data_IF_486104801534
#
_entry.id   IF_486104801534
#
_cell.length_a   1.000
_cell.length_b   1.000
_cell.length_c   1.000
_cell.angle_alpha   90.00
_cell.angle_beta   90.00
_cell.angle_gamma   90.00
#
_symmetry.space_group_name_H-M   'P 1'
#
loop_
_entity.id
_entity.type
_entity.pdbx_description
1 polymer ?
#
# COMPACT_ATOMS: atom_id res chain seq x y z
N UNK A 1 25.40 -15.91 5.05
CA UNK A 1 25.45 -15.30 6.18
C UNK A 1 24.48 -13.70 5.21
N UNK A 2 23.41 -13.36 4.99
CA UNK A 2 22.57 -12.61 4.43
C UNK A 2 22.47 -11.45 5.19
N UNK A 3 23.84 -10.43 4.72
CA UNK A 3 23.90 -8.82 4.68
C UNK A 3 22.65 -8.22 4.15
N UNK A 4 21.98 -7.33 4.82
CA UNK A 4 20.07 -6.89 4.43
C UNK A 4 20.59 -5.44 4.86
N UNK A 5 19.56 -4.53 4.09
CA UNK A 5 19.38 -3.47 4.20
C UNK A 5 19.36 -3.04 6.18
N UNK A 6 19.05 -2.09 6.79
CA UNK A 6 18.27 -1.24 7.84
C UNK A 6 16.49 -1.86 7.99
N UNK A 7 16.53 -2.10 8.62
CA UNK A 7 15.21 -2.76 9.12
C UNK A 7 14.44 -3.99 8.21
N UNK A 8 15.11 -4.90 6.99
CA UNK A 8 15.24 -5.95 6.52
C UNK A 8 15.48 -7.05 7.36
N UNK A 9 16.51 -6.89 8.23
CA UNK A 9 17.12 -7.91 9.12
C UNK A 9 16.75 -8.28 10.25
N UNK A 10 17.58 -8.89 11.39
CA UNK A 10 16.85 -8.96 12.60
C UNK A 10 17.89 -8.49 13.60
N UNK A 11 18.74 -7.81 13.02
CA UNK A 11 19.97 -6.59 14.00
C UNK A 11 19.29 -6.03 14.24
N UNK A 12 19.47 -5.39 16.21
CA UNK A 12 19.22 -3.78 16.69
C UNK A 12 19.83 -3.28 16.44
N UNK A 13 19.68 -2.59 14.72
CA UNK A 13 20.19 -1.41 14.48
C UNK A 13 19.98 -0.30 15.38
N UNK A 14 18.40 -0.16 15.84
CA UNK A 14 17.81 1.02 16.49
C UNK A 14 18.54 1.40 17.70
N UNK A 15 18.88 0.06 18.54
CA UNK A 15 19.56 -0.48 19.69
C UNK A 15 21.18 0.49 19.50
N UNK A 16 21.83 0.03 18.29
CA UNK A 16 23.18 0.74 17.97
C UNK A 16 23.25 2.21 18.06
N UNK A 17 22.13 2.80 17.17
CA UNK A 17 21.66 4.02 16.53
C UNK A 17 21.97 4.56 17.86
N UNK A 18 20.85 4.21 19.12
CA UNK A 18 20.33 5.14 20.00
C UNK A 18 22.06 5.17 20.60
N UNK A 19 22.72 4.40 20.86
CA UNK A 19 23.99 4.28 21.57
C UNK A 19 24.47 5.14 20.80
N UNK A 20 24.54 5.34 19.62
CA UNK A 20 25.75 6.27 19.09
C UNK A 20 24.86 7.45 19.05
N UNK A 21 23.45 7.78 19.15
CA UNK A 21 23.25 9.28 18.99
C UNK A 21 23.65 9.94 20.57
N UNK A 22 23.25 9.01 21.55
CA UNK A 22 23.35 9.00 22.86
C UNK A 22 25.31 9.68 23.50
N UNK A 23 25.97 9.33 22.19
CA UNK A 23 27.48 9.85 22.36
C UNK A 23 27.24 11.62 21.74
N UNK A 24 26.67 11.61 20.93
CA UNK A 24 26.36 13.78 20.72
C UNK A 24 27.11 13.58 19.00
N UNK A 25 26.99 12.37 18.44
CA UNK A 25 27.66 11.98 16.85
C UNK A 25 26.95 12.68 16.11
N UNK A 26 26.75 13.41 15.29
CA UNK A 26 26.53 14.27 14.13
C UNK A 26 26.89 13.84 12.57
N UNK A 27 27.78 12.65 12.62
CA UNK A 27 28.76 12.92 11.34
C UNK A 27 27.90 11.79 10.49
N UNK A 28 28.37 11.88 9.38
CA UNK A 28 28.08 11.12 8.13
C UNK A 28 27.99 9.82 8.65
N UNK A 29 26.61 8.86 8.13
CA UNK A 29 26.12 7.61 8.55
C UNK A 29 26.44 7.02 6.62
N UNK A 30 27.31 6.05 6.94
CA UNK A 30 27.82 5.23 5.57
C UNK A 30 27.00 4.27 5.62
N UNK A 31 26.43 3.63 4.71
CA UNK A 31 25.85 2.74 4.60
C UNK A 31 26.46 1.57 3.32
N UNK A 32 27.60 1.03 4.05
CA UNK A 32 27.93 -0.66 3.03
C UNK A 32 27.46 -2.03 3.10
N UNK A 33 26.80 -2.46 2.28
CA UNK A 33 26.15 -3.83 2.47
C UNK A 33 26.90 -4.53 1.13
N UNK A 34 27.75 -5.61 1.71
CA UNK A 34 28.26 -6.74 0.59
C UNK A 34 26.78 -7.83 0.79
N UNK A 35 26.27 -8.39 -0.21
CA UNK A 35 25.40 -9.05 -0.41
C UNK A 35 25.57 -9.07 -1.81
N UNK A 36 25.69 -9.87 -2.27
CA UNK A 36 25.73 -10.32 -4.16
C UNK A 36 24.13 -10.31 -4.89
N UNK A 37 23.10 -10.84 -3.90
CA UNK A 37 21.90 -10.70 -4.10
C UNK A 37 21.30 -8.91 -4.52
N UNK A 38 21.53 -7.77 -4.27
CA UNK A 38 21.63 -6.35 -4.44
C UNK A 38 22.22 -6.18 -6.22
N UNK A 39 22.64 -7.50 -6.83
CA UNK A 39 23.25 -6.92 -8.15
C UNK A 39 22.80 -7.64 -9.14
N UNK A 40 21.33 -8.98 -8.79
CA UNK A 40 20.55 -9.04 -9.54
C UNK A 40 19.52 -7.30 -9.70
N UNK A 41 19.15 -6.79 -8.79
CA UNK A 41 18.34 -5.88 -9.10
C UNK A 41 18.67 -4.66 -9.63
N UNK A 42 17.65 -3.71 -10.26
CA UNK A 42 17.92 -2.67 -10.62
C UNK A 42 19.04 -1.72 -9.49
N UNK A 43 19.90 -0.65 -9.97
CA UNK A 43 20.70 -0.49 -9.35
C UNK A 43 20.00 0.87 -8.43
N UNK A 44 19.11 1.76 -8.99
CA UNK A 44 18.05 2.45 -8.81
C UNK A 44 17.15 2.11 -7.97
N UNK A 45 16.39 1.16 -7.67
CA UNK A 45 16.03 0.29 -6.94
C UNK A 45 17.09 0.43 -5.43
N UNK A 46 17.79 -0.20 -5.22
CA UNK A 46 18.83 -0.60 -4.75
C UNK A 46 19.17 0.49 -3.83
N UNK A 47 19.69 1.19 -4.39
CA UNK A 47 19.72 2.93 -3.92
C UNK A 47 18.94 3.29 -2.87
N UNK A 48 17.63 3.72 -4.00
CA UNK A 48 16.46 3.91 -2.95
C UNK A 48 16.15 3.23 -1.84
N UNK A 49 16.22 1.68 -1.98
CA UNK A 49 16.02 0.92 -0.65
C UNK A 49 16.88 1.33 0.60
N UNK A 50 18.27 1.74 0.19
CA UNK A 50 19.23 1.82 0.84
C UNK A 50 18.88 3.35 1.57
N UNK A 51 18.63 4.21 1.02
CA UNK A 51 18.34 5.41 1.44
C UNK A 51 17.40 5.19 2.05
N UNK A 52 16.00 4.82 1.78
CA UNK A 52 14.83 4.46 2.65
C UNK A 52 14.89 3.88 3.93
N UNK A 53 15.90 3.02 4.29
CA UNK A 53 16.35 2.13 5.01
C UNK A 53 17.25 2.81 6.31
N UNK A 54 17.58 4.16 5.71
CA UNK A 54 18.36 5.28 6.75
C UNK A 54 17.68 6.09 6.93
N UNK A 55 16.79 6.56 6.36
CA UNK A 55 15.58 7.38 6.74
C UNK A 55 14.66 6.82 7.45
N UNK A 56 14.22 5.22 7.68
CA UNK A 56 13.29 4.99 8.63
C UNK A 56 14.42 4.53 9.76
N UNK A 57 15.23 4.20 9.81
CA UNK A 57 16.13 3.96 10.98
C UNK A 57 16.61 5.02 11.78
N UNK A 58 16.86 6.04 11.10
CA UNK A 58 16.95 7.32 11.85
C UNK A 58 15.35 7.95 12.78
N UNK A 59 14.40 7.67 11.59
CA UNK A 59 13.22 8.41 12.44
C UNK A 59 12.62 7.16 13.50
N UNK A 60 13.21 5.79 13.51
CA UNK A 60 13.05 4.79 14.45
C UNK A 60 13.91 4.85 15.67
N UNK A 61 15.01 5.47 15.36
CA UNK A 61 15.96 5.95 16.53
C UNK A 61 14.94 7.18 17.45
N UNK A 62 14.55 8.14 16.51
CA UNK A 62 14.27 9.60 17.12
C UNK A 62 12.82 9.45 17.67
N UNK A 63 12.19 8.19 17.57
CA UNK A 63 10.95 7.68 18.31
C UNK A 63 10.89 6.99 19.55
N UNK A 64 12.52 6.31 19.47
CA UNK A 64 12.69 4.99 20.50
C UNK A 64 13.47 6.36 21.40
N UNK A 65 14.12 7.69 21.69
CA UNK A 65 14.91 8.49 22.23
C UNK A 65 13.66 9.77 22.80
N UNK A 66 12.69 9.71 22.00
CA UNK A 66 11.32 10.69 22.49
C UNK A 66 12.28 11.95 21.81
N UNK A 67 12.85 12.14 21.11
CA UNK A 67 13.31 13.30 20.49
C UNK A 67 14.23 13.26 19.24
N UNK A 68 14.24 14.08 18.16
CA UNK A 68 14.99 14.54 17.18
C UNK A 68 16.61 13.84 17.29
N UNK A 69 17.06 13.29 16.19
CA UNK A 69 18.82 13.19 16.23
C UNK A 69 18.90 14.01 14.85
N UNK A 70 20.62 13.83 15.03
CA UNK A 70 21.01 14.59 13.44
C UNK A 70 20.68 13.55 12.40
N UNK A 71 20.18 14.24 11.18
CA UNK A 71 19.62 13.67 9.83
C UNK A 71 18.32 13.16 9.79
N UNK A 72 17.59 12.69 10.93
CA UNK A 72 16.35 12.37 11.23
C UNK A 72 15.73 13.73 10.63
N UNK A 73 14.78 13.12 9.37
CA UNK A 73 13.67 13.60 8.29
C UNK A 73 12.50 13.44 8.85
N UNK A 74 11.13 14.69 9.65
CA UNK A 74 10.52 15.03 10.42
C UNK A 74 9.29 14.21 9.39
N UNK A 75 8.71 13.40 9.81
CA UNK A 75 7.31 12.98 9.76
C UNK A 75 6.50 12.25 10.55
N UNK A 76 4.97 11.72 10.20
CA UNK A 76 3.72 11.14 10.80
C UNK A 76 4.45 9.87 11.51
N UNK A 77 4.27 9.02 12.30
CA UNK A 77 4.12 8.02 12.79
C UNK A 77 4.08 6.86 11.70
N UNK A 78 4.62 5.71 11.88
CA UNK A 78 3.73 4.00 10.80
C UNK A 78 2.07 4.27 11.33
N UNK A 79 1.61 4.20 10.10
CA UNK A 79 0.33 3.66 9.83
C UNK A 79 -0.34 2.79 10.31
N UNK A 80 -0.95 2.52 11.47
CA UNK A 80 -1.72 1.22 12.00
C UNK A 80 -2.88 1.12 10.17
N UNK A 81 -2.92 0.09 10.32
CA UNK A 81 -3.60 -0.76 9.15
C UNK A 81 -4.69 -1.39 9.91
N UNK A 82 -6.10 -0.52 9.72
CA UNK A 82 -7.41 -0.96 10.48
C UNK A 82 -7.94 -1.83 10.15
N UNK A 83 -8.24 -2.32 8.26
CA UNK A 83 -8.58 -3.01 7.20
C UNK A 83 -8.56 -2.79 6.20
N UNK A 84 -8.90 -4.20 5.22
CA UNK A 84 -8.92 -3.65 3.93
C UNK A 84 -9.89 -3.09 3.56
N UNK A 85 -9.76 -1.58 2.95
CA UNK A 85 -11.43 -1.19 2.87
C UNK A 85 -11.88 -1.37 1.38
N UNK A 86 -11.44 -1.54 0.36
CA UNK A 86 -11.28 -2.33 -0.94
C UNK A 86 -10.53 -2.88 -1.60
N UNK A 87 -10.88 -4.04 -2.34
CA UNK A 87 -9.85 -4.67 -3.35
C UNK A 87 -10.18 -4.27 -4.89
N UNK A 88 -9.77 -3.57 -5.82
CA UNK A 88 -9.90 -3.27 -7.32
C UNK A 88 -9.39 -3.85 -8.50
N UNK A 89 -9.96 -4.87 -9.09
CA UNK A 89 -9.63 -5.82 -10.00
C UNK A 89 -10.12 -4.54 -11.51
N UNK A 90 -8.86 -4.61 -12.17
CA UNK A 90 -8.64 -4.62 -13.63
C UNK A 90 -9.33 -5.62 -14.11
N UNK A 91 -10.40 -5.45 -14.92
CA UNK A 91 -10.91 -6.32 -15.70
C UNK A 91 -11.08 -6.20 -17.21
N UNK A 92 -10.82 -7.04 -18.35
CA UNK A 92 -11.61 -6.29 -20.00
C UNK A 92 -12.92 -6.56 -20.04
N UNK A 93 -13.36 -6.01 -20.85
CA UNK A 93 -14.89 -6.02 -21.52
C UNK A 93 -15.52 -7.54 -21.84
N UNK A 94 -14.75 -7.54 -22.20
CA UNK A 94 -14.53 -9.99 -22.27
C UNK A 94 -14.67 -10.40 -21.29
N UNK A 95 -13.81 -10.27 -20.34
CA UNK A 95 -13.90 -11.24 -18.75
C UNK A 95 -15.46 -10.81 -18.08
N UNK A 96 -15.35 -9.80 -18.28
CA UNK A 96 -16.09 -8.80 -16.79
C UNK A 96 -17.59 -9.56 -16.81
N UNK A 97 -18.78 -10.12 -17.54
CA UNK A 97 -19.47 -10.93 -17.15
C UNK A 97 -19.50 -12.05 -16.85
N UNK A 98 -17.57 -12.40 -16.91
CA UNK A 98 -17.67 -13.84 -16.55
C UNK A 98 -17.35 -14.11 -14.63
N UNK A 99 -16.51 -12.63 -14.55
CA UNK A 99 -16.51 -12.11 -13.45
C UNK A 99 -17.41 -11.92 -12.37
N UNK A 100 -18.12 -11.30 -13.14
CA UNK A 100 -19.71 -10.49 -12.32
C UNK A 100 -20.68 -12.31 -11.85
N UNK A 101 -20.60 -13.34 -12.85
CA UNK A 101 -21.23 -14.54 -12.30
C UNK A 101 -20.82 -14.91 -11.08
N UNK A 102 -19.02 -15.13 -11.28
CA UNK A 102 -18.22 -15.28 -10.17
C UNK A 102 -19.05 -14.78 -8.83
N UNK A 103 -19.01 -12.95 -8.73
CA UNK A 103 -18.98 -12.41 -7.37
C UNK A 103 -20.54 -12.68 -7.34
N UNK A 104 -21.59 -12.66 -7.51
CA UNK A 104 -22.84 -13.32 -7.74
C UNK A 104 -22.83 -14.77 -7.20
N UNK A 105 -22.38 -15.66 -7.53
CA UNK A 105 -22.26 -16.93 -7.07
C UNK A 105 -21.59 -16.76 -5.74
N UNK A 106 -20.91 -16.18 -5.38
CA UNK A 106 -20.23 -15.92 -3.97
C UNK A 106 -20.93 -14.97 -2.79
N UNK A 107 -22.16 -14.75 -3.30
CA UNK A 107 -23.14 -13.87 -2.86
C UNK A 107 -22.98 -12.31 -2.61
N UNK A 108 -21.80 -12.20 -3.60
CA UNK A 108 -22.13 -10.12 -4.10
C UNK A 108 -22.95 -9.70 -4.28
N UNK A 109 -23.67 -8.80 -4.42
CA UNK A 109 -24.59 -7.66 -4.86
C UNK A 109 -23.88 -6.65 -5.73
N UNK A 110 -24.33 -6.25 -6.85
CA UNK A 110 -23.55 -4.96 -7.41
C UNK A 110 -24.24 -3.53 -6.34
N UNK A 111 -23.45 -3.15 -5.93
CA UNK A 111 -24.13 -2.51 -4.45
C UNK A 111 -24.16 -1.25 -5.41
N UNK A 112 -23.55 -0.81 -6.21
CA UNK A 112 -23.23 1.06 -7.07
C UNK A 112 -22.41 1.17 -8.37
N UNK A 113 -22.87 1.91 -9.15
CA UNK A 113 -22.03 2.14 -10.65
C UNK A 113 -21.33 3.55 -10.32
N UNK A 114 -20.24 3.58 -10.56
CA UNK A 114 -19.41 5.02 -10.48
C UNK A 114 -20.33 5.59 -11.53
N UNK A 115 -20.29 6.95 -10.93
CA UNK A 115 -20.71 8.14 -11.64
C UNK A 115 -20.60 8.32 -12.76
N UNK A 116 -19.20 8.41 -13.35
CA UNK A 116 -18.66 9.12 -14.58
C UNK A 116 -17.80 7.68 -15.21
N UNK A 117 -17.12 6.99 -14.75
CA UNK A 117 -16.21 5.63 -15.08
C UNK A 117 -17.29 4.82 -15.36
N UNK A 118 -16.59 3.30 -16.24
CA UNK A 118 -17.38 2.03 -15.81
C UNK A 118 -16.37 0.91 -14.78
N UNK A 119 -16.62 1.63 -13.59
CA UNK A 119 -16.25 0.99 -12.50
C UNK A 119 -17.64 0.66 -11.67
N UNK A 120 -17.80 -0.28 -11.13
CA UNK A 120 -18.63 -1.13 -10.31
C UNK A 120 -18.34 -1.37 -9.06
N UNK A 121 -18.68 -1.31 -7.83
CA UNK A 121 -18.89 -1.67 -6.68
C UNK A 121 -19.94 -2.75 -6.10
N UNK A 122 -18.89 -3.45 -5.90
CA UNK A 122 -19.77 -5.10 -5.20
C UNK A 122 -19.53 -5.14 -3.64
N UNK A 123 -20.59 -5.42 -3.39
CA UNK A 123 -20.24 -5.43 -1.80
C UNK A 123 -21.14 -6.83 -1.46
N UNK A 124 -20.42 -7.49 -0.32
CA UNK A 124 -21.16 -8.90 1.01
C UNK A 124 -20.31 -8.11 1.97
N UNK A 125 -21.12 -7.91 3.02
CA UNK A 125 -20.72 -7.79 4.62
C UNK A 125 -20.26 -6.58 4.28
N UNK A 126 -18.93 -6.59 5.12
CA UNK A 126 -17.92 -5.49 4.89
C UNK A 126 -17.00 -5.44 3.98
N UNK A 127 -16.92 -6.81 3.41
CA UNK A 127 -15.77 -6.91 1.67
C UNK A 127 -16.97 -6.22 0.88
N UNK A 128 -15.44 -5.14 0.19
CA UNK A 128 -16.15 -4.29 -1.21
C UNK A 128 -15.25 -4.97 -2.38
N UNK A 129 -15.60 -4.96 -3.50
CA UNK A 129 -15.04 -5.66 -4.61
C UNK A 129 -14.94 -4.49 -5.73
N UNK A 130 -14.00 -3.75 -6.09
CA UNK A 130 -14.18 -2.73 -7.39
C UNK A 130 -13.73 -3.43 -8.60
N UNK A 131 -14.62 -3.46 -9.42
CA UNK A 131 -14.71 -4.04 -10.79
C UNK A 131 -14.24 -2.70 -11.92
N UNK A 132 -12.78 -2.44 -12.37
CA UNK A 132 -12.91 -1.16 -13.05
C UNK A 132 -12.61 -2.01 -15.00
N UNK A 133 -13.43 -1.62 -15.49
CA UNK A 133 -13.61 -1.79 -16.54
C UNK A 133 -13.27 -0.78 -17.59
N UNK A 134 -12.66 0.77 -17.13
CA UNK A 134 -12.48 1.55 -18.15
C UNK A 134 -11.71 1.20 -19.28
N UNK A 135 -11.63 1.75 -20.22
CA UNK A 135 -11.20 1.79 -21.80
C UNK A 135 -9.63 2.52 -22.02
N UNK A 136 -9.34 3.21 -20.57
CA UNK A 136 -7.83 3.79 -20.67
C UNK A 136 -7.31 4.02 -18.84
N UNK A 137 -6.56 4.80 -19.07
CA UNK A 137 -6.01 4.88 -17.48
C UNK A 137 -5.25 4.14 -17.09
N UNK A 138 -5.14 4.05 -15.70
CA UNK A 138 -3.96 3.18 -14.73
C UNK A 138 -4.81 1.78 -15.11
N UNK A 139 -6.03 1.45 -14.95
CA UNK A 139 -6.64 0.04 -14.69
C UNK A 139 -6.67 -0.75 -15.97
N UNK A 140 -6.97 0.52 -16.98
CA UNK A 140 -6.59 -0.44 -18.43
C UNK A 140 -5.06 -1.04 -18.47
N UNK A 141 -3.93 -0.07 -18.63
CA UNK A 141 -2.82 -0.03 -18.48
C UNK A 141 -2.08 -1.28 -18.17
N UNK A 142 -3.02 -1.71 -16.55
CA UNK A 142 -2.43 -2.47 -15.67
C UNK A 142 -3.22 -4.14 -16.29
N UNK A 143 -4.53 -4.01 -16.68
CA UNK A 143 -5.26 -5.10 -17.23
C UNK A 143 -4.45 -5.49 -18.82
N UNK A 144 -3.78 -4.55 -19.33
CA UNK A 144 -3.21 -4.99 -20.67
C UNK A 144 -1.82 -5.81 -20.55
N UNK A 145 -1.34 -5.20 -19.43
CA UNK A 145 0.08 -5.91 -18.73
C UNK A 145 0.05 -7.22 -17.82
N UNK A 146 -0.99 -6.97 -17.23
CA UNK A 146 -1.14 -8.24 -16.65
C UNK A 146 -2.74 -9.12 -16.71
N UNK A 147 -3.42 -8.97 -17.03
CA UNK A 147 -4.53 -9.50 -17.43
C UNK A 147 -5.63 -9.34 -16.72
N UNK A 148 -6.84 -9.89 -16.59
CA UNK A 148 -7.87 -9.48 -15.15
C UNK A 148 -7.37 -9.79 -13.81
N UNK A 149 -6.76 -9.33 -13.14
CA UNK A 149 -5.98 -9.14 -11.93
C UNK A 149 -6.41 -7.55 -10.90
N UNK A 150 -6.19 -8.34 -9.61
CA UNK A 150 -5.70 -6.92 -8.30
C UNK A 150 -5.37 -6.10 -8.62
N UNK A 151 -5.57 -4.95 -9.52
CA UNK A 151 -4.47 -3.62 -9.69
C UNK A 151 -4.67 -2.58 -8.55
N UNK A 152 -5.29 -2.66 -7.74
CA UNK A 152 -5.35 -2.08 -6.37
C UNK A 152 -5.65 -2.69 -5.02
N UNK A 153 -5.55 -1.88 -4.02
CA UNK A 153 -5.74 -2.31 -2.42
C UNK A 153 -6.16 -1.21 -1.87
N UNK A 154 -7.08 -0.81 -1.24
CA UNK A 154 -7.41 0.64 0.09
C UNK A 154 -7.04 -0.37 1.12
N UNK A 155 -6.25 0.62 1.92
CA UNK A 155 -6.13 0.12 3.35
C UNK A 155 -6.57 1.37 3.83
N UNK A 156 -7.27 0.91 4.94
CA UNK A 156 -8.20 2.17 6.07
C UNK A 156 -7.02 2.29 7.18
N UNK A 157 -7.25 3.40 7.18
CA UNK A 157 -6.01 4.06 8.46
C UNK A 157 -6.83 4.98 8.80
N UNK A 158 -5.65 5.68 9.52
CA UNK A 158 -6.76 6.68 10.91
C UNK A 158 -6.81 8.24 10.24
N UNK A 159 -5.49 8.07 9.42
CA UNK A 159 -5.35 9.88 9.28
C UNK A 159 -4.54 9.01 7.75
N UNK A 160 -5.00 9.22 6.29
CA UNK A 160 -4.96 9.17 4.72
C UNK A 160 -3.91 10.36 5.07
N UNK A 161 -3.68 11.70 5.04
CA UNK A 161 -2.97 12.60 4.56
C UNK A 161 -1.74 12.04 5.38
N UNK A 162 -1.86 12.26 6.76
CA UNK A 162 -0.58 11.08 7.57
C UNK A 162 -0.04 10.36 6.55
N UNK A 163 -0.84 9.45 6.10
CA UNK A 163 0.06 7.82 5.50
C UNK A 163 0.29 8.08 4.55
N UNK A 164 0.14 9.24 4.01
CA UNK A 164 0.54 9.56 2.22
C UNK A 164 2.35 10.89 2.46
N UNK A 165 1.82 11.52 3.44
CA UNK A 165 2.70 12.24 4.14
C UNK A 165 4.21 11.75 4.50
N UNK A 166 3.95 10.58 5.54
CA UNK A 166 4.58 9.26 5.52
C UNK A 166 5.54 8.94 4.21
N UNK A 167 4.96 8.20 3.40
CA UNK A 167 4.98 7.43 2.45
C UNK A 167 6.36 8.41 1.62
N UNK A 168 5.63 9.49 1.26
CA UNK A 168 6.42 10.44 0.83
C UNK A 168 8.10 10.95 1.39
N UNK A 169 7.76 11.03 2.81
CA UNK A 169 9.27 11.21 3.47
C UNK A 169 9.92 10.14 3.41
N UNK A 170 9.30 8.38 2.94
CA UNK A 170 10.05 7.40 2.72
C UNK A 170 10.49 6.94 1.20
N UNK A 171 9.99 8.58 0.64
CA UNK A 171 10.80 8.60 -0.84
C UNK A 171 9.48 7.63 -1.97
N UNK A 172 8.32 7.32 -1.11
CA UNK A 172 7.38 6.91 -2.47
C UNK A 172 7.00 8.35 -3.33
N UNK A 173 6.61 7.98 -4.26
CA UNK A 173 5.70 8.91 -4.96
C UNK A 173 4.26 8.76 -4.92
N UNK A 174 3.42 9.94 -4.52
CA UNK A 174 2.17 10.20 -4.31
C UNK A 174 1.51 9.61 -6.21
N UNK A 175 0.62 8.66 -6.13
CA UNK A 175 -0.03 8.29 -7.66
C UNK A 175 -0.96 9.77 -7.62
N UNK A 176 -0.64 10.31 -8.98
CA UNK A 176 -1.56 11.33 -9.52
C UNK A 176 -2.91 10.60 -10.50
N UNK A 177 -3.63 10.53 -9.85
CA UNK A 177 -5.11 9.99 -11.21
C UNK A 177 -6.14 11.14 -11.80
N UNK A 178 -6.78 10.67 -12.94
CA UNK A 178 -7.36 11.52 -13.14
C UNK A 178 -8.58 11.40 -12.21
N UNK A 179 -8.77 12.81 -11.70
CA UNK A 179 -9.94 12.76 -10.78
C UNK A 179 -11.08 13.65 -11.69
N UNK A 180 -11.88 13.10 -11.73
CA UNK A 180 -13.18 13.98 -12.55
C UNK A 180 -13.92 14.93 -11.58
N UNK A 181 -14.76 15.52 -11.90
CA UNK A 181 -15.73 16.45 -10.94
C UNK A 181 -16.15 16.29 -10.07
N UNK A 182 -16.40 16.27 -8.94
CA UNK A 182 -17.08 16.23 -8.10
C UNK A 182 -16.57 14.22 -7.38
N UNK A 183 -15.68 13.74 -7.53
CA UNK A 183 -15.13 12.83 -7.23
C UNK A 183 -14.07 13.38 -6.11
N UNK A 184 -13.59 11.92 -5.77
CA UNK A 184 -12.57 12.19 -4.61
C UNK A 184 -11.37 11.68 -4.85
N UNK A 185 -10.92 12.49 -4.49
CA UNK A 185 -9.06 12.27 -4.63
C UNK A 185 -8.55 11.64 -3.59
N UNK A 186 -8.17 10.56 -3.86
CA UNK A 186 -8.16 9.27 -2.71
C UNK A 186 -6.75 9.24 -2.94
N UNK A 187 -5.69 9.74 -1.81
CA UNK A 187 -4.47 9.35 -1.70
C UNK A 187 -3.92 8.02 -1.97
N UNK A 188 -2.85 8.04 -2.67
CA UNK A 188 -2.12 6.14 -3.36
C UNK A 188 -1.08 6.62 -3.27
N UNK A 189 -0.01 5.08 -3.34
CA UNK A 189 1.39 5.12 -4.07
C UNK A 189 1.67 3.81 -4.68
N UNK A 190 2.51 3.46 -5.73
CA UNK A 190 2.70 2.63 -6.31
C UNK A 190 3.31 1.44 -5.49
N UNK A 191 2.39 0.61 -5.53
CA UNK A 191 2.65 -0.90 -4.60
C UNK A 191 3.32 -2.35 -5.82
N UNK A 192 3.17 -3.13 -4.91
CA UNK A 192 3.92 -4.49 -5.35
C UNK A 192 3.03 -4.32 -7.02
N UNK A 193 4.35 -5.35 -7.81
CA UNK A 193 3.60 -5.54 -9.40
C UNK A 193 3.03 -3.78 -10.00
N UNK A 194 3.54 -2.85 -9.06
CA UNK A 194 3.43 -1.64 -9.70
C UNK A 194 1.62 -1.16 -9.98
N UNK A 195 0.96 -2.27 -8.80
CA UNK A 195 -0.40 -2.34 -8.33
C UNK A 195 -0.32 -0.37 -7.56
N UNK A 196 -1.16 -0.05 -7.37
CA UNK A 196 -2.09 0.93 -6.62
C UNK A 196 -1.89 0.92 -5.20
N UNK A 197 -1.70 1.25 -4.27
CA UNK A 197 -2.03 1.18 -2.68
C UNK A 197 -2.73 2.96 -2.32
N UNK A 198 -4.07 2.77 -1.98
CA UNK A 198 -4.88 3.31 -1.26
C UNK A 198 -5.10 3.91 -0.14
N UNK A 199 -4.64 5.01 0.25
CA UNK A 199 -5.48 5.07 1.96
C UNK A 199 -6.97 6.03 2.20
N UNK A 200 -7.41 5.51 3.19
CA UNK A 200 -8.64 5.77 3.29
C UNK A 200 -8.80 5.70 4.59
N UNK A 201 -9.21 7.32 5.22
CA UNK A 201 -10.03 6.77 6.78
C UNK A 201 -11.39 7.72 6.86
N UNK A 202 -12.01 7.38 7.61
CA UNK A 202 -13.42 7.61 8.06
C UNK A 202 -13.50 8.82 8.54
N UNK A 203 -12.67 9.40 9.12
CA UNK A 203 -12.61 10.96 9.95
C UNK A 203 -12.86 11.95 8.86
N UNK A 204 -12.52 12.12 7.73
CA UNK A 204 -12.31 12.56 6.44
C UNK A 204 -13.54 12.93 5.46
N UNK A 205 -13.70 13.65 4.20
CA UNK A 205 -14.55 13.16 3.28
C UNK A 205 -13.97 11.63 2.45
N UNK A 206 -13.13 11.13 2.90
CA UNK A 206 -13.01 9.85 1.95
C UNK A 206 -13.51 9.20 2.38
N UNK A 207 -14.36 8.77 4.07
CA UNK A 207 -15.02 7.81 4.27
C UNK A 207 -16.17 7.96 4.14
N UNK A 208 -16.62 8.31 3.01
CA UNK A 208 -17.68 8.69 2.02
C UNK A 208 -17.77 8.17 0.50
N UNK A 209 -16.67 7.63 0.40
CA UNK A 209 -16.13 7.68 -0.74
C UNK A 209 -17.09 6.87 -1.85
N UNK A 210 -17.74 5.56 -1.16
CA UNK A 210 -18.39 4.85 -1.78
C UNK A 210 -20.18 5.39 -2.13
N UNK A 211 -20.28 6.57 -1.44
CA UNK A 211 -21.55 7.56 -1.58
C UNK A 211 -21.25 8.86 -2.41
N UNK A 212 -20.15 9.34 -2.32
CA UNK A 212 -19.67 10.35 -3.37
C UNK A 212 -19.51 9.86 -4.72
N UNK A 213 -18.70 8.66 -4.99
CA UNK A 213 -18.09 8.46 -6.23
C UNK A 213 -19.29 6.98 -7.15
N UNK A 214 -19.82 6.24 -6.23
CA UNK A 214 -20.94 5.90 -6.94
C UNK A 214 -22.76 5.98 -6.47
N UNK A 215 -23.76 6.08 -7.56
CA UNK A 215 -24.79 5.49 -7.39
C UNK A 215 -25.04 3.97 -6.80
N UNK A 216 -26.40 3.85 -6.15
CA UNK A 216 -26.63 3.01 -5.34
C UNK A 216 -27.35 2.21 -6.41
N UNK A 217 -27.60 0.97 -6.63
CA UNK A 217 -27.99 -0.04 -7.75
C UNK A 217 -29.46 0.04 -7.18
N UNK A 218 -29.22 -0.49 -5.56
CA UNK A 218 -30.53 -0.86 -4.42
C UNK A 218 -30.62 -2.78 -5.32
N UNK A 219 -29.52 -3.35 -5.50
CA UNK A 219 -29.22 -4.85 -5.36
C UNK A 219 -29.29 -5.47 -3.66
N UNK A 220 -29.92 -5.71 -3.54
CA UNK A 220 -29.62 -6.99 -2.78
C UNK A 220 -29.12 -8.07 -2.64
N UNK A 221 -27.92 -7.98 -1.39
CA UNK A 221 -26.87 -9.45 -1.55
C UNK A 221 -27.77 -10.56 -0.93
N UNK A 222 -27.16 -11.91 -1.34
CA UNK A 222 -27.68 -13.03 -1.43
C UNK A 222 -26.60 -13.68 -0.14
N UNK A 223 -26.00 -12.89 0.39
CA UNK A 223 -25.43 -12.84 1.97
C UNK A 223 -24.87 -14.59 1.67
N UNK A 224 -23.85 -14.75 1.50
CA UNK A 224 -23.16 -16.45 1.70
C UNK A 224 -22.23 -16.47 2.94
N UNK A 225 -22.57 -15.06 3.89
CA UNK A 225 -22.16 -15.43 5.01
C UNK A 225 -20.08 -14.92 5.20
N UNK A 226 -20.01 -14.44 4.35
CA UNK A 226 -18.70 -13.60 4.21
C UNK A 226 -18.71 -12.00 4.54
N UNK A 227 -17.78 -11.83 6.09
CA UNK A 227 -17.72 -10.98 6.44
C UNK A 227 -16.93 -9.42 6.24
N UNK A 228 -16.14 -10.19 6.23
CA UNK A 228 -14.44 -9.23 5.98
C UNK A 228 -13.37 -10.07 5.21
N UNK A 229 -12.27 -9.59 4.89
CA UNK A 229 -11.05 -9.79 4.30
C UNK A 229 -9.99 -10.14 5.50
N UNK A 230 -10.09 -11.41 5.70
CA UNK A 230 -8.76 -11.62 7.11
C UNK A 230 -7.63 -11.57 6.65
N UNK A 231 -6.84 -11.81 5.21
CA UNK A 231 -5.57 -11.54 4.53
C UNK A 231 -5.32 -11.20 3.01
N UNK A 232 -4.38 -10.91 2.43
CA UNK A 232 -3.71 -10.70 1.49
C UNK A 232 -2.52 -11.22 1.41
N UNK A 233 -2.20 -11.85 0.56
CA UNK A 233 -1.08 -12.81 -0.27
C UNK A 233 -0.68 -11.93 -1.46
N UNK A 234 0.24 -11.75 -1.95
CA UNK A 234 0.77 -11.12 -2.51
C UNK A 234 2.68 -11.86 -3.34
N UNK A 235 2.39 -12.62 -4.34
CA UNK A 235 3.67 -13.03 -4.97
C UNK A 235 4.47 -12.42 -5.90
N UNK A 236 5.72 -12.45 -5.60
CA UNK A 236 6.74 -11.29 -6.04
C UNK A 236 8.01 -12.23 -6.51
N UNK A 237 8.78 -11.35 -7.20
CA UNK A 237 10.36 -12.12 -7.27
C UNK A 237 10.92 -12.23 -6.10
N UNK A 238 11.74 -13.66 -6.08
CA UNK A 238 12.30 -13.38 -5.04
C UNK A 238 13.37 -12.18 -4.64
N UNK A 239 13.87 -10.93 -5.43
CA UNK A 239 14.79 -10.13 -5.31
C UNK A 239 13.72 -9.45 -4.87
N UNK A 240 12.78 -9.64 -5.06
CA UNK A 240 12.14 -8.23 -4.29
C UNK A 240 11.63 -8.32 -3.28
N UNK A 241 11.34 -9.32 -2.44
CA UNK A 241 10.71 -9.22 -1.14
C UNK A 241 10.99 -8.39 0.02
N UNK A 242 12.48 -8.67 -0.20
CA UNK A 242 13.32 -7.63 0.94
C UNK A 242 12.92 -5.99 0.67
N UNK A 243 13.04 -5.58 -0.65
CA UNK A 243 12.12 -4.32 -1.03
C UNK A 243 10.79 -3.77 -0.55
N UNK A 244 9.86 -4.79 -0.69
CA UNK A 244 8.70 -4.89 -0.04
C UNK A 244 8.59 -4.83 1.40
N UNK A 245 9.79 -5.88 2.03
CA UNK A 245 9.51 -6.24 3.62
C UNK A 245 9.22 -4.38 4.11
N UNK A 246 11.16 -4.06 3.26
CA UNK A 246 11.43 -2.76 3.92
C UNK A 246 9.92 -1.67 3.75
N UNK A 247 9.71 -2.11 2.40
CA UNK A 247 8.53 -0.80 2.13
C UNK A 247 7.21 -0.91 3.64
N UNK A 248 6.78 -2.18 3.61
CA UNK A 248 5.61 -2.02 4.55
C UNK A 248 5.84 -2.21 5.94
N UNK A 249 6.95 -2.36 6.39
CA UNK A 249 7.45 -2.17 7.39
C UNK A 249 7.60 -1.11 8.29
N UNK A 250 8.32 0.25 7.28
CA UNK A 250 8.64 1.45 7.33
C UNK A 250 7.43 2.42 7.33
N UNK A 251 6.11 2.20 6.58
CA UNK A 251 5.15 2.75 6.17
C UNK A 251 4.34 2.27 7.18
N UNK A 252 4.26 1.57 7.29
CA UNK A 252 2.98 0.69 8.81
C UNK A 252 3.07 0.41 9.79
N UNK A 253 2.69 0.37 10.51
CA UNK A 253 2.63 -0.86 11.85
C UNK A 253 2.46 -1.88 11.94
N UNK A 254 3.32 -2.58 11.39
CA UNK A 254 3.13 -4.16 11.23
C UNK A 254 4.92 -4.66 11.46
N UNK A 255 4.14 -5.96 12.30
CA UNK A 255 5.19 -7.00 12.59
C UNK A 255 5.76 -8.24 11.69
N UNK A 256 7.02 -8.16 12.05
CA UNK A 256 7.69 -9.33 11.08
C UNK A 256 7.07 -10.50 11.75
N UNK A 257 6.61 -11.58 10.84
CA UNK A 257 6.72 -13.13 11.81
C UNK A 257 8.11 -13.79 11.39
N UNK A 258 8.52 -14.47 12.36
CA UNK A 258 9.46 -15.48 11.57
C UNK A 258 8.98 -16.23 10.57
N UNK A 259 9.78 -16.24 9.79
CA UNK A 259 9.94 -17.36 8.21
C UNK A 259 9.85 -18.76 8.81
N UNK A 260 8.69 -19.75 8.36
CA UNK A 260 9.33 -21.18 8.87
C UNK A 260 10.12 -21.60 7.54
#
# INVERSE_FOLDING_TARGET
HWRCLPGQGDLNLSGFMRALAATGYDGVLSLEIFNDRFRAGSARSVALDGHRSLIWLLDETARQVGKSVPGAVPMPPPAPVEAVEFIEFAVSEAERPGFERLLRALGFARAGAHRSKDVDLWKQGDIRIVLNSEADGFAHSYQITHGTSVCALALRVPDAQAAIARATALLDVPHAGAVGPGELDIPAVRGLGGSLLYFLDHTSALGRWAEVDFEATGEASDHAGLTGVDHVSQSMQYEEMLTWLLFYSSLFETRKTPSQ
#
